data_IF_307270396123
#
_entry.id   IF_307270396123
#
_cell.length_a   1.000
_cell.length_b   1.000
_cell.length_c   1.000
_cell.angle_alpha   90.00
_cell.angle_beta   90.00
_cell.angle_gamma   90.00
#
_symmetry.space_group_name_H-M   'P 1'
#
loop_
_entity.id
_entity.type
_entity.pdbx_description
1 polymer ?
#
# COMPACT_ATOMS: atom_id res chain seq x y z
N UNK A 1 6.56 -19.52 11.15
CA UNK A 1 4.95 -18.71 9.98
C UNK A 1 4.36 -18.01 11.39
N UNK A 2 4.60 -16.31 11.40
CA UNK A 2 3.42 -15.82 12.06
C UNK A 2 2.26 -15.85 12.09
N UNK A 3 1.51 -17.04 12.58
CA UNK A 3 -0.03 -17.30 12.41
C UNK A 3 -0.48 -16.41 13.03
N UNK A 4 -1.41 -15.45 12.42
CA UNK A 4 -1.80 -14.29 12.67
C UNK A 4 -3.42 -14.96 13.37
N UNK A 5 -3.89 -16.47 13.12
CA UNK A 5 -5.02 -16.71 13.54
C UNK A 5 -4.86 -17.95 13.31
N UNK A 6 -5.54 -18.66 14.49
CA UNK A 6 -5.66 -20.07 14.32
C UNK A 6 -6.67 -20.54 13.56
N UNK A 7 -6.68 -21.46 12.72
CA UNK A 7 -7.82 -21.42 11.54
C UNK A 7 -8.87 -22.82 11.87
N UNK A 8 -10.15 -21.88 11.90
CA UNK A 8 -11.72 -22.22 11.84
C UNK A 8 -12.15 -21.33 13.03
N UNK A 9 -13.58 -21.28 13.33
CA UNK A 9 -15.03 -20.99 13.40
C UNK A 9 -14.39 -20.97 15.26
N UNK A 10 -14.42 -21.41 16.16
CA UNK A 10 -13.99 -22.03 17.59
C UNK A 10 -12.78 -20.79 18.00
N UNK A 11 -11.49 -20.83 16.95
CA UNK A 11 -10.82 -19.75 17.02
C UNK A 11 -11.28 -18.12 17.22
N UNK A 12 -11.36 -18.11 15.76
CA UNK A 12 -12.24 -16.75 15.85
C UNK A 12 -12.64 -16.34 16.93
N UNK A 13 -14.04 -17.36 17.13
CA UNK A 13 -14.81 -16.48 18.37
C UNK A 13 -13.64 -16.21 19.47
N UNK A 14 -12.70 -17.43 20.00
CA UNK A 14 -11.93 -17.02 20.79
C UNK A 14 -11.15 -15.79 20.91
N UNK A 15 -10.78 -15.71 19.51
CA UNK A 15 -10.08 -14.37 19.08
C UNK A 15 -10.86 -12.73 19.95
N UNK A 16 -11.60 -12.90 18.88
CA UNK A 16 -13.08 -12.03 19.67
C UNK A 16 -13.50 -11.80 20.98
N UNK A 17 -13.79 -12.36 21.76
CA UNK A 17 -13.59 -12.80 23.06
C UNK A 17 -13.00 -12.53 23.69
N UNK A 18 -10.90 -12.31 23.47
CA UNK A 18 -10.11 -11.85 24.04
C UNK A 18 -9.47 -10.33 23.23
N UNK A 19 -10.18 -10.14 22.05
CA UNK A 19 -9.91 -8.74 21.66
C UNK A 19 -9.92 -7.57 22.71
N UNK A 20 -11.07 -7.46 23.29
CA UNK A 20 -11.30 -6.39 24.36
C UNK A 20 -10.57 -6.44 25.08
N UNK A 21 -9.80 -7.38 25.38
CA UNK A 21 -8.55 -7.51 27.03
C UNK A 21 -7.21 -7.04 26.45
N UNK A 22 -6.93 -7.65 24.84
CA UNK A 22 -5.89 -7.11 24.43
C UNK A 22 -5.37 -6.16 24.55
N UNK A 23 -3.95 -5.52 24.63
CA UNK A 23 -3.28 -4.65 24.66
C UNK A 23 -2.88 -3.85 23.27
N UNK A 24 -2.99 -3.03 22.87
CA UNK A 24 -2.18 -2.52 21.73
C UNK A 24 -0.63 -2.27 21.67
N UNK A 25 0.06 -2.49 20.80
CA UNK A 25 1.58 -2.51 20.33
C UNK A 25 1.69 -1.21 19.06
N UNK A 26 2.76 -0.66 19.45
CA UNK A 26 3.34 -0.08 18.47
C UNK A 26 5.06 -1.38 17.93
N UNK A 27 4.46 -0.71 16.73
CA UNK A 27 6.05 -1.42 16.48
C UNK A 27 6.58 -0.65 15.39
N UNK A 28 8.11 -0.11 15.51
CA UNK A 28 9.34 0.07 14.66
C UNK A 28 9.85 -0.58 13.49
N UNK A 29 9.13 -0.19 12.24
CA UNK A 29 9.66 -1.17 11.16
C UNK A 29 11.12 0.12 10.89
N UNK A 30 11.91 -0.45 10.41
CA UNK A 30 12.86 -0.03 9.69
C UNK A 30 13.79 -0.90 8.44
N UNK A 31 13.39 -0.26 6.80
CA UNK A 31 13.77 -1.39 5.80
C UNK A 31 13.97 -0.16 4.60
N UNK A 32 14.58 -1.10 3.94
CA UNK A 32 15.05 0.15 2.61
C UNK A 32 13.81 -0.36 1.22
N UNK A 33 12.86 0.28 0.80
CA UNK A 33 12.36 0.01 -0.15
C UNK A 33 12.74 0.74 -1.83
N UNK A 34 13.30 -0.49 -2.39
CA UNK A 34 14.09 -0.09 -3.98
C UNK A 34 13.22 -0.22 -5.29
N UNK A 35 12.61 0.92 -5.09
CA UNK A 35 11.97 0.99 -6.77
C UNK A 35 12.62 1.46 -7.79
N UNK A 36 12.75 0.12 -9.00
CA UNK A 36 13.75 -0.17 -10.21
C UNK A 36 12.37 0.40 -11.01
N UNK A 37 12.84 1.34 -11.94
CA UNK A 37 11.30 2.54 -12.97
C UNK A 37 12.46 1.70 -14.08
N UNK A 38 12.44 1.38 -15.25
CA UNK A 38 12.50 1.15 -16.46
C UNK A 38 12.16 2.56 -17.34
N UNK A 39 12.86 3.07 -18.08
CA UNK A 39 13.09 4.87 -18.61
C UNK A 39 12.44 4.76 -19.63
N UNK A 40 11.18 5.13 -19.62
CA UNK A 40 10.59 5.74 -21.16
C UNK A 40 9.48 6.34 -20.60
N UNK A 41 9.05 7.74 -20.67
CA UNK A 41 7.88 8.66 -20.43
C UNK A 41 7.62 9.28 -21.85
N UNK A 42 6.19 9.00 -22.41
CA UNK A 42 5.37 10.48 -22.31
C UNK A 42 4.13 10.65 -21.45
N UNK A 43 4.44 11.27 -20.68
CA UNK A 43 3.52 11.52 -19.77
C UNK A 43 2.68 11.01 -18.76
N UNK A 44 1.73 9.63 -19.70
CA UNK A 44 0.74 8.63 -18.76
C UNK A 44 1.04 7.82 -20.08
N UNK A 45 1.00 6.08 -19.40
CA UNK A 45 1.12 5.10 -19.93
C UNK A 45 -0.07 3.88 -19.76
N UNK A 46 -1.16 3.68 -19.93
CA UNK A 46 -1.75 2.12 -20.31
C UNK A 46 -1.03 1.02 -20.89
N UNK A 47 -0.71 -0.24 -19.85
CA UNK A 47 0.39 -1.11 -20.13
C UNK A 47 -0.70 -2.44 -19.54
N UNK A 48 -1.73 -2.54 -19.12
CA UNK A 48 -2.13 -3.64 -18.65
C UNK A 48 -3.95 -3.53 -18.57
N UNK A 49 -4.65 -4.11 -19.11
CA UNK A 49 -6.59 -4.06 -18.91
C UNK A 49 -6.85 -5.57 -18.65
N UNK A 50 -7.93 -5.50 -18.08
CA UNK A 50 -8.93 -6.39 -17.97
C UNK A 50 -9.69 -6.51 -19.79
N UNK A 51 -9.95 -7.72 -20.22
CA UNK A 51 -11.46 -7.90 -21.42
C UNK A 51 -12.67 -6.72 -20.73
N UNK A 52 -12.99 -6.80 -19.34
CA UNK A 52 -14.22 -5.77 -18.96
C UNK A 52 -13.75 -4.56 -19.07
N UNK A 53 -12.49 -4.16 -18.53
CA UNK A 53 -11.74 -2.76 -18.52
C UNK A 53 -12.13 -1.87 -19.33
N UNK A 54 -12.98 -1.97 -20.59
CA UNK A 54 -13.53 -1.21 -21.72
C UNK A 54 -15.06 -0.78 -21.59
N UNK A 55 -15.41 -1.84 -21.12
CA UNK A 55 -17.00 -1.56 -20.29
C UNK A 55 -17.00 -1.28 -18.50
N UNK A 56 -15.63 -1.28 -17.77
CA UNK A 56 -15.86 -0.75 -17.21
C UNK A 56 -15.56 0.85 -16.90
N UNK A 57 -16.92 1.62 -16.08
CA UNK A 57 -16.57 2.76 -16.00
C UNK A 57 -15.27 3.48 -15.06
N UNK A 58 -14.46 2.56 -14.13
CA UNK A 58 -12.97 3.09 -13.79
C UNK A 58 -11.61 2.25 -13.62
N UNK A 59 -11.62 1.82 -14.96
CA UNK A 59 -10.49 1.35 -15.87
C UNK A 59 -10.74 0.04 -14.30
N UNK A 60 -11.33 -0.58 -14.15
CA UNK A 60 -11.34 -1.69 -13.75
C UNK A 60 -10.07 -2.68 -13.78
N UNK A 61 -9.45 -3.42 -13.59
CA UNK A 61 -8.30 -4.46 -14.02
C UNK A 61 -7.39 -3.72 -15.09
N UNK A 62 -7.61 -2.15 -15.26
CA UNK A 62 -6.30 -1.32 -15.74
C UNK A 62 -5.01 -1.13 -15.35
N UNK A 63 -4.01 -0.90 -15.55
CA UNK A 63 -2.77 -0.58 -14.56
C UNK A 63 -2.19 0.25 -15.83
N UNK A 64 -1.96 1.91 -15.54
CA UNK A 64 -1.51 3.19 -16.14
C UNK A 64 -0.57 3.47 -15.50
N UNK A 65 0.32 4.00 -16.29
CA UNK A 65 1.67 4.58 -15.59
C UNK A 65 1.58 6.08 -16.26
N UNK A 66 1.59 7.06 -14.72
CA UNK A 66 1.48 8.67 -15.08
C UNK A 66 3.00 9.26 -14.75
N UNK A 67 3.03 10.57 -15.82
CA UNK A 67 3.97 11.24 -15.17
C UNK A 67 3.38 12.23 -15.71
N UNK A 68 3.31 13.68 -14.35
CA UNK A 68 2.68 14.97 -14.84
C UNK A 68 2.99 15.81 -13.68
N UNK A 69 3.22 17.13 -14.24
CA UNK A 69 4.41 18.17 -14.13
C UNK A 69 2.91 18.66 -12.63
N UNK A 70 3.11 18.52 -11.46
CA UNK A 70 2.47 19.20 -10.66
C UNK A 70 2.66 20.96 -10.02
N UNK A 71 2.11 21.56 -10.33
CA UNK A 71 2.42 23.27 -9.75
C UNK A 71 1.93 23.38 -9.06
N UNK A 72 2.66 24.63 -8.18
CA UNK A 72 2.24 25.20 -6.76
C UNK A 72 1.46 26.48 -7.06
N UNK A 73 0.98 26.83 -8.49
CA UNK A 73 0.92 28.37 -9.05
C UNK A 73 0.36 27.56 -10.62
N UNK A 74 -0.75 28.23 -11.26
CA UNK A 74 -1.56 28.21 -12.66
C UNK A 74 -0.19 27.56 -13.51
N UNK A 75 1.45 28.46 -12.95
CA UNK A 75 2.55 28.51 -14.28
C UNK A 75 2.87 27.01 -14.18
N UNK A 76 3.79 26.30 -15.34
CA UNK A 76 3.94 25.42 -15.78
C UNK A 76 5.25 24.94 -15.32
N UNK A 77 6.06 26.05 -14.49
CA UNK A 77 6.91 26.25 -13.40
C UNK A 77 7.90 26.11 -12.30
N UNK A 78 6.43 26.20 -11.72
CA UNK A 78 6.81 26.04 -10.08
C UNK A 78 6.48 24.82 -9.86
N UNK A 79 6.56 23.90 -8.83
CA UNK A 79 6.78 21.98 -9.19
C UNK A 79 6.46 21.33 -7.35
N UNK A 80 5.24 21.10 -7.54
CA UNK A 80 4.80 20.14 -5.98
C UNK A 80 4.51 18.95 -6.54
N UNK A 81 5.14 17.94 -7.82
CA UNK A 81 4.77 16.69 -8.11
C UNK A 81 4.76 15.76 -7.32
N UNK A 82 3.78 14.94 -7.00
CA UNK A 82 3.33 13.43 -5.96
C UNK A 82 2.47 12.43 -7.03
N UNK A 83 3.00 11.07 -6.22
CA UNK A 83 2.37 9.65 -7.16
C UNK A 83 1.34 9.13 -6.06
N UNK A 84 0.54 8.66 -6.06
CA UNK A 84 -0.61 8.11 -5.57
C UNK A 84 0.46 6.50 -5.27
N UNK A 85 0.82 6.19 -4.13
CA UNK A 85 1.12 4.82 -3.55
C UNK A 85 -0.02 4.24 -3.51
N UNK A 86 -0.32 3.18 -3.66
CA UNK A 86 -0.85 2.05 -3.71
C UNK A 86 -0.14 0.43 -3.07
N UNK A 87 0.43 0.51 -1.98
CA UNK A 87 1.26 -0.83 -1.98
C UNK A 87 1.03 -2.24 -0.96
N UNK A 88 1.39 -3.06 -0.75
CA UNK A 88 1.39 -4.57 0.30
C UNK A 88 3.20 -4.41 0.57
N UNK A 89 3.25 -4.05 1.72
CA UNK A 89 4.34 -4.76 2.10
C UNK A 89 4.24 -6.00 3.01
N UNK A 90 4.38 -7.42 2.29
CA UNK A 90 4.29 -8.50 2.66
C UNK A 90 5.73 -9.15 3.34
N UNK A 91 5.78 -9.39 4.63
CA UNK A 91 6.78 -9.65 5.32
C UNK A 91 7.01 -11.59 4.82
N UNK A 92 8.24 -11.59 4.31
CA UNK A 92 8.29 -13.28 3.95
C UNK A 92 9.30 -14.03 4.62
N UNK A 93 9.85 -13.14 5.82
CA UNK A 93 11.11 -13.88 7.03
C UNK A 93 11.19 -13.33 8.39
N UNK A 94 11.45 -14.29 9.07
CA UNK A 94 11.40 -13.46 10.41
C UNK A 94 10.22 -13.32 11.23
N UNK A 95 10.52 -12.83 12.29
CA UNK A 95 9.55 -12.82 13.26
C UNK A 95 8.12 -12.60 12.57
N UNK A 96 7.83 -12.07 11.70
CA UNK A 96 6.84 -10.89 11.03
C UNK A 96 6.45 -12.17 9.70
N UNK A 97 6.93 -13.41 9.43
CA UNK A 97 6.64 -13.94 8.27
C UNK A 97 4.94 -14.86 7.82
N UNK A 98 4.61 -13.59 6.52
CA UNK A 98 3.54 -14.49 6.67
C UNK A 98 2.67 -12.86 7.29
N UNK A 99 2.84 -11.59 7.51
CA UNK A 99 2.18 -10.96 7.56
C UNK A 99 2.32 -9.49 6.72
N UNK A 100 1.41 -9.14 6.78
CA UNK A 100 1.21 -7.65 5.62
C UNK A 100 1.28 -6.25 5.93
N UNK A 101 1.42 -5.28 5.79
CA UNK A 101 0.82 -3.89 5.80
C UNK A 101 0.42 -3.40 4.51
N UNK A 102 -0.38 -2.71 4.22
CA UNK A 102 -0.91 -1.77 3.28
C UNK A 102 -1.06 0.08 3.52
N UNK A 103 -0.35 0.15 2.22
CA UNK A 103 -0.04 1.74 2.43
C UNK A 103 -1.03 1.97 0.98
N UNK A 104 -1.59 3.47 1.35
CA UNK A 104 -2.66 4.05 0.42
C UNK A 104 -2.25 5.42 0.86
N UNK A 105 -1.53 6.20 -0.20
CA UNK A 105 -1.12 7.66 0.48
C UNK A 105 -0.67 8.09 -0.81
N UNK A 106 -0.26 9.75 -0.66
CA UNK A 106 0.67 10.31 -1.23
C UNK A 106 1.90 10.52 -1.05
N UNK A 107 2.22 10.19 -2.40
CA UNK A 107 4.04 10.31 -1.69
C UNK A 107 4.61 11.78 -3.00
N UNK A 108 4.17 12.46 -2.18
CA UNK A 108 5.07 13.79 -2.64
C UNK A 108 6.01 13.87 -2.36
N UNK A 109 7.39 14.32 -3.63
CA UNK A 109 8.67 14.54 -3.97
C UNK A 109 9.22 15.31 -3.10
N UNK A 110 9.12 15.20 -1.19
CA UNK A 110 9.96 15.51 -0.34
C UNK A 110 10.96 14.25 0.30
N UNK A 111 11.43 15.52 1.01
CA UNK A 111 13.21 14.76 1.83
C UNK A 111 12.79 13.57 2.68
N UNK A 112 11.28 13.61 3.38
CA UNK A 112 10.67 13.37 4.04
C UNK A 112 9.20 12.76 3.91
N UNK A 113 8.63 11.66 4.08
CA UNK A 113 7.30 11.51 3.64
C UNK A 113 6.30 10.44 4.34
N UNK A 114 5.68 10.96 4.33
CA UNK A 114 4.17 9.79 6.21
C UNK A 114 3.80 9.36 4.49
N UNK A 115 3.53 8.65 4.68
CA UNK A 115 2.04 7.65 4.30
C UNK A 115 1.67 6.98 5.06
N UNK A 116 0.51 6.81 5.26
CA UNK A 116 -0.44 6.30 6.17
C UNK A 116 -0.68 4.64 5.88
N UNK A 117 -0.58 4.02 6.80
CA UNK A 117 -0.95 2.54 7.14
C UNK A 117 -1.97 2.54 7.17
N UNK A 118 -2.82 1.78 6.14
CA UNK A 118 -4.40 1.72 6.13
C UNK A 118 -5.21 0.30 6.24
N UNK A 119 -4.23 -0.66 6.74
CA UNK A 119 -4.54 -1.95 7.30
C UNK A 119 -3.23 -2.92 7.18
N UNK A 120 -3.47 -3.59 7.91
CA UNK A 120 -2.67 -4.95 7.67
C UNK A 120 -2.86 -6.51 7.81
N UNK A 121 -2.32 -7.45 8.34
CA UNK A 121 -2.70 -8.61 8.28
C UNK A 121 -2.24 -9.34 9.18
N UNK A 122 -1.89 -10.99 9.73
CA UNK A 122 -1.30 -11.35 10.45
C UNK A 122 -1.20 -10.77 11.90
N UNK A 123 -0.21 -10.53 12.24
CA UNK A 123 0.68 -10.22 13.37
C UNK A 123 -0.09 -8.06 13.42
N UNK A 124 -0.27 -7.96 12.20
CA UNK A 124 -0.78 -6.52 12.04
C UNK A 124 -2.22 -6.55 11.92
N UNK A 125 -2.85 -7.29 12.23
CA UNK A 125 -4.19 -7.25 11.97
C UNK A 125 -5.01 -6.31 13.11
N UNK A 126 -5.64 -5.28 12.45
CA UNK A 126 -6.34 -4.48 12.95
C UNK A 126 -5.21 -3.11 13.06
N UNK A 127 -4.31 -3.04 12.34
CA UNK A 127 -3.46 -2.19 12.11
C UNK A 127 -4.04 -0.69 10.70
#
# INVERSE_FOLDING_TARGET
MAQGVELGHNAVEKWFKKLPHSKQKVTKLHFYFHNIVSEKILIAVQIAQSNMTAKSSTSFGSVTMIDDPLTVGPEPNSTIGALLMTLNFVFTTGKYNGSTLSVLGRNAFQKYREMPIVGGSGVFRLA
#
